data_IF_257401926196
#
_entry.id   IF_257401926196
#
_cell.length_a   1.000
_cell.length_b   1.000
_cell.length_c   1.000
_cell.angle_alpha   90.00
_cell.angle_beta   90.00
_cell.angle_gamma   90.00
#
_symmetry.space_group_name_H-M   'P 1'
#
loop_
_entity.id
_entity.type
_entity.pdbx_description
1 polymer ?
#
# COMPACT_ATOMS: atom_id res chain seq x y z
N UNK A 1 47.93 -42.35 33.91
CA UNK A 1 48.21 -41.14 32.69
C UNK A 1 47.45 -41.57 31.80
N UNK A 2 45.90 -42.00 31.06
CA UNK A 2 45.55 -42.52 29.70
C UNK A 2 46.30 -41.29 28.83
N UNK A 3 46.69 -41.92 27.64
CA UNK A 3 46.86 -41.03 26.76
C UNK A 3 45.68 -40.92 25.80
N UNK A 4 45.45 -40.10 25.45
CA UNK A 4 44.27 -39.83 24.30
C UNK A 4 44.52 -40.48 23.23
N UNK A 5 43.66 -41.33 23.02
CA UNK A 5 44.11 -42.00 21.67
C UNK A 5 43.70 -41.17 20.13
N UNK A 6 44.91 -40.87 19.30
CA UNK A 6 44.80 -40.30 18.09
C UNK A 6 43.59 -40.05 17.59
N UNK A 7 42.57 -38.99 17.19
CA UNK A 7 41.72 -38.71 16.46
C UNK A 7 41.90 -39.63 14.65
N UNK A 8 41.10 -39.94 14.52
CA UNK A 8 41.07 -40.84 12.78
C UNK A 8 41.18 -39.76 11.95
N UNK A 9 42.23 -39.36 11.24
CA UNK A 9 42.68 -38.52 9.82
C UNK A 9 41.25 -38.37 9.36
N UNK A 10 40.44 -39.25 8.94
CA UNK A 10 39.16 -39.06 8.34
C UNK A 10 38.29 -37.59 8.63
N UNK A 11 38.27 -37.73 10.46
CA UNK A 11 36.87 -36.84 10.98
C UNK A 11 37.72 -35.26 11.14
N UNK A 12 38.70 -35.07 10.32
CA UNK A 12 39.58 -33.86 10.55
C UNK A 12 39.24 -33.79 8.74
N UNK A 13 39.21 -34.56 8.05
CA UNK A 13 39.19 -34.01 6.71
C UNK A 13 37.78 -33.66 6.16
N UNK A 14 36.52 -34.53 6.69
CA UNK A 14 35.62 -34.31 6.71
C UNK A 14 34.67 -33.29 7.32
N UNK A 15 35.02 -32.94 8.42
CA UNK A 15 34.97 -31.28 9.05
C UNK A 15 35.37 -30.21 7.94
N UNK A 16 36.45 -30.29 7.88
CA UNK A 16 37.08 -29.28 6.52
C UNK A 16 36.19 -29.04 5.68
N UNK A 17 35.86 -30.50 4.27
CA UNK A 17 35.14 -30.27 3.33
C UNK A 17 33.51 -29.84 4.03
N UNK A 18 32.94 -30.13 4.98
CA UNK A 18 31.55 -29.50 5.83
C UNK A 18 31.88 -28.18 5.99
N UNK A 19 32.79 -27.83 6.45
CA UNK A 19 32.72 -26.09 6.85
C UNK A 19 33.01 -25.71 5.38
N UNK A 20 33.71 -25.67 4.43
CA UNK A 20 33.57 -25.02 3.33
C UNK A 20 33.18 -25.10 2.44
N UNK A 21 31.52 -26.36 2.45
CA UNK A 21 30.35 -26.50 1.90
C UNK A 21 29.44 -25.56 2.73
N UNK A 22 29.58 -25.35 3.74
CA UNK A 22 29.11 -24.55 4.19
C UNK A 22 29.04 -22.91 4.17
N UNK A 23 30.60 -22.57 4.38
CA UNK A 23 30.75 -21.42 3.84
C UNK A 23 30.31 -21.08 2.27
N UNK A 24 30.35 -22.16 1.11
CA UNK A 24 30.07 -21.87 0.22
C UNK A 24 28.30 -21.85 -0.26
N UNK A 25 27.54 -22.34 0.59
CA UNK A 25 26.33 -22.10 1.00
C UNK A 25 25.91 -20.34 1.63
N UNK A 26 26.81 -20.43 2.63
CA UNK A 26 26.07 -19.09 2.84
C UNK A 26 26.47 -17.51 1.76
N UNK A 27 27.77 -18.26 1.42
CA UNK A 27 28.17 -17.06 0.15
C UNK A 27 27.35 -17.04 -1.46
N UNK A 28 26.86 -17.73 -1.89
CA UNK A 28 25.21 -18.60 -2.33
C UNK A 28 23.99 -17.94 -1.75
N UNK A 29 23.75 -17.80 -0.55
CA UNK A 29 22.93 -17.35 0.08
C UNK A 29 22.52 -15.95 0.53
N UNK A 30 23.93 -15.38 1.00
CA UNK A 30 24.23 -13.75 0.99
C UNK A 30 23.75 -12.73 0.00
N UNK A 31 23.51 -12.79 -1.40
CA UNK A 31 23.06 -12.26 -2.18
C UNK A 31 21.37 -12.28 -2.05
N UNK A 32 20.56 -13.77 -1.47
CA UNK A 32 19.08 -13.75 -1.85
C UNK A 32 18.80 -13.00 -0.44
N UNK A 33 19.41 -13.31 0.39
CA UNK A 33 19.27 -12.52 1.58
C UNK A 33 19.58 -10.94 2.01
N UNK A 34 20.00 -10.72 0.91
CA UNK A 34 20.68 -9.29 0.84
C UNK A 34 19.50 -8.33 -0.10
N UNK A 35 19.10 -9.29 -0.86
CA UNK A 35 17.66 -8.96 -1.88
C UNK A 35 16.63 -8.76 -1.57
N UNK A 36 15.98 -9.54 -0.25
CA UNK A 36 15.36 -9.78 1.03
C UNK A 36 15.30 -8.86 1.83
N UNK A 37 16.19 -8.38 2.30
CA UNK A 37 16.48 -7.19 3.19
C UNK A 37 16.20 -5.95 2.41
N UNK A 38 16.88 -5.60 1.17
CA UNK A 38 16.84 -4.47 0.44
C UNK A 38 15.02 -4.15 -0.08
N UNK A 39 14.14 -5.27 -0.17
CA UNK A 39 12.90 -5.46 -0.58
C UNK A 39 12.14 -4.45 1.00
N UNK A 40 12.31 -5.22 1.94
CA UNK A 40 11.74 -5.20 2.87
C UNK A 40 11.97 -3.94 3.45
N UNK A 41 13.18 -3.07 3.46
CA UNK A 41 13.59 -1.45 3.57
C UNK A 41 12.75 -0.86 2.40
N UNK A 42 12.76 -1.13 1.35
CA UNK A 42 11.94 -0.23 0.19
C UNK A 42 10.58 -0.20 0.80
N UNK A 43 10.27 -1.44 0.85
CA UNK A 43 8.67 -1.55 1.16
C UNK A 43 8.09 -0.87 2.73
N UNK A 44 9.21 -0.82 3.97
CA UNK A 44 8.86 -0.39 4.96
C UNK A 44 8.46 1.14 5.38
N UNK A 45 9.17 1.63 3.89
CA UNK A 45 8.81 3.18 3.82
C UNK A 45 8.10 3.98 3.42
N UNK A 46 7.16 3.12 2.98
CA UNK A 46 5.40 3.36 3.20
C UNK A 46 4.66 2.37 3.09
N UNK A 47 3.69 3.28 4.26
CA UNK A 47 2.30 2.45 5.43
C UNK A 47 1.11 2.60 5.01
N UNK A 48 0.06 1.84 3.88
CA UNK A 48 -1.69 2.00 3.92
C UNK A 48 -1.79 1.41 4.79
N UNK A 49 -3.01 2.19 4.89
CA UNK A 49 -4.29 1.92 6.43
C UNK A 49 -5.19 2.25 5.30
N UNK A 50 -6.34 1.58 5.58
CA UNK A 50 -7.99 1.50 5.43
C UNK A 50 -8.07 2.54 6.47
N UNK A 51 -8.74 4.04 6.14
CA UNK A 51 -9.33 4.53 7.29
C UNK A 51 -10.52 5.20 7.23
N UNK A 52 -11.39 4.70 5.70
CA UNK A 52 -12.89 4.49 5.73
C UNK A 52 -13.39 3.29 5.35
N UNK A 53 -14.25 3.21 5.33
CA UNK A 53 -14.88 1.84 4.30
C UNK A 53 -16.40 2.03 4.81
N UNK A 54 -16.92 1.93 3.47
CA UNK A 54 -18.80 1.93 3.59
C UNK A 54 -19.14 1.03 1.83
N UNK A 55 -20.93 0.76 2.35
CA UNK A 55 -21.68 0.71 1.83
C UNK A 55 -22.67 1.56 1.32
N UNK A 56 -22.70 2.84 0.11
CA UNK A 56 -23.91 3.98 0.08
C UNK A 56 -25.12 3.37 -0.68
N UNK A 57 -26.12 3.72 -0.10
CA UNK A 57 -27.41 3.41 -0.89
C UNK A 57 -26.86 3.25 -2.58
N UNK A 58 -28.01 2.21 -3.23
CA UNK A 58 -27.88 1.82 -4.45
C UNK A 58 -26.38 0.67 -4.63
N UNK A 59 -26.37 -0.08 -3.89
CA UNK A 59 -24.93 -1.33 -3.84
C UNK A 59 -23.68 -0.53 -4.14
N UNK A 60 -23.59 0.75 -3.71
CA UNK A 60 -22.24 1.39 -3.99
C UNK A 60 -21.38 1.58 -2.90
N UNK A 61 -19.93 0.23 -2.79
CA UNK A 61 -19.39 -0.11 -2.10
C UNK A 61 -17.99 1.21 -2.06
N UNK A 62 -17.54 1.39 -1.34
CA UNK A 62 -16.14 2.64 -1.45
C UNK A 62 -15.60 2.10 -0.21
N UNK A 63 -13.77 2.57 -0.16
CA UNK A 63 -13.25 2.69 0.78
C UNK A 63 -11.97 3.93 0.55
N UNK A 64 -12.10 4.11 1.70
CA UNK A 64 -10.58 5.71 1.77
C UNK A 64 -8.99 4.74 2.38
N UNK A 65 -8.46 5.20 1.59
CA UNK A 65 -7.06 4.42 1.99
C UNK A 65 -6.03 5.49 2.36
N UNK A 66 -5.50 5.73 2.93
CA UNK A 66 -4.26 6.73 3.48
C UNK A 66 -2.97 5.90 2.83
N UNK A 67 -2.05 6.56 2.16
CA UNK A 67 -0.72 6.20 2.02
C UNK A 67 0.19 7.22 2.72
N UNK A 68 0.86 6.85 3.37
CA UNK A 68 2.15 7.52 4.45
C UNK A 68 3.47 6.77 3.74
N UNK A 69 4.00 8.01 3.48
CA UNK A 69 5.44 7.20 2.77
C UNK A 69 6.87 8.21 4.22
N UNK A 70 7.45 7.16 4.82
CA UNK A 70 8.14 8.17 5.96
C UNK A 70 7.28 8.73 7.13
N UNK A 71 7.65 9.04 7.94
CA UNK A 71 7.45 9.73 9.81
C UNK A 71 6.71 11.08 8.83
N UNK A 72 7.76 11.45 8.65
CA UNK A 72 7.10 13.18 8.32
C UNK A 72 6.37 13.12 6.61
N UNK A 73 6.08 12.11 5.67
CA UNK A 73 5.82 12.30 4.55
C UNK A 73 4.51 13.21 4.45
N UNK A 74 4.04 13.60 4.06
CA UNK A 74 2.43 14.01 3.16
C UNK A 74 2.02 13.16 3.69
N UNK A 75 0.32 12.90 3.69
CA UNK A 75 -0.12 11.82 3.39
C UNK A 75 -0.81 11.73 2.24
N UNK A 76 -0.79 10.53 1.75
CA UNK A 76 -1.39 10.63 -0.03
C UNK A 76 -3.08 9.62 0.06
N UNK A 77 -4.53 10.20 0.01
CA UNK A 77 -5.09 9.84 0.41
C UNK A 77 -6.44 9.33 -0.94
N UNK A 78 -6.62 8.32 -1.02
CA UNK A 78 -7.48 7.37 -2.09
C UNK A 78 -8.62 6.72 -2.22
N UNK A 79 -9.42 7.47 -2.47
CA UNK A 79 -10.94 7.51 -2.35
C UNK A 79 -11.51 5.86 -3.63
N UNK A 80 -11.48 4.65 -3.15
CA UNK A 80 -12.03 3.46 -4.39
C UNK A 80 -13.67 3.49 -4.18
N UNK A 81 -14.12 3.47 -5.63
CA UNK A 81 -15.44 3.38 -5.18
C UNK A 81 -16.25 2.35 -6.47
N UNK A 82 -17.02 1.49 -6.73
CA UNK A 82 -17.50 0.38 -7.54
C UNK A 82 -19.03 0.00 -6.40
N UNK A 83 -19.69 -0.87 -7.38
CA UNK A 83 -20.59 -1.74 -6.94
C UNK A 83 -20.23 -2.82 -5.89
N UNK A 84 -21.07 -2.94 -5.29
CA UNK A 84 -21.10 -3.96 -4.10
C UNK A 84 -20.17 -5.44 -4.72
N UNK A 85 -19.65 -6.24 -3.93
CA UNK A 85 -19.22 -6.83 -4.69
C UNK A 85 -17.96 -7.26 -5.69
N UNK A 86 -17.93 -5.48 -6.58
CA UNK A 86 -16.98 -5.75 -7.84
C UNK A 86 -15.78 -4.98 -7.52
N UNK A 87 -15.09 -5.14 -8.60
CA UNK A 87 -13.83 -4.04 -8.35
C UNK A 87 -13.87 -2.84 -8.23
N UNK A 88 -13.18 -2.68 -7.15
CA UNK A 88 -13.35 -1.03 -6.53
C UNK A 88 -12.04 -0.31 -7.56
N UNK A 89 -12.59 0.84 -8.19
CA UNK A 89 -11.90 1.79 -8.92
C UNK A 89 -11.56 2.81 -8.26
N UNK A 90 -10.27 3.45 -8.12
CA UNK A 90 -9.97 4.97 -7.88
C UNK A 90 -10.59 6.49 -8.50
N UNK A 91 -11.90 6.79 -7.60
CA UNK A 91 -12.25 7.89 -8.40
C UNK A 91 -11.80 9.15 -7.84
N UNK A 92 -11.01 9.60 -6.65
CA UNK A 92 -10.45 10.62 -6.32
C UNK A 92 -9.07 10.49 -5.08
N UNK A 93 -8.41 11.10 -5.84
CA UNK A 93 -6.99 11.18 -5.08
C UNK A 93 -6.46 12.51 -4.34
N UNK A 94 -6.22 12.67 -3.37
CA UNK A 94 -5.63 14.09 -2.28
C UNK A 94 -4.54 13.48 -2.02
N UNK A 95 -3.87 14.24 -1.99
CA UNK A 95 -2.55 14.68 -0.77
C UNK A 95 -2.49 16.07 0.05
N UNK A 96 -2.40 15.81 1.72
CA UNK A 96 -2.51 16.26 2.77
C UNK A 96 -3.90 16.65 3.10
N UNK A 97 -4.05 18.09 2.63
CA UNK A 97 -5.47 18.19 2.73
C UNK A 97 -6.11 18.79 1.34
N UNK A 98 -7.70 19.02 1.12
CA UNK A 98 -8.26 18.46 1.78
C UNK A 98 -8.60 16.64 2.14
N UNK A 99 -9.10 16.22 3.16
CA UNK A 99 -9.03 14.98 3.47
C UNK A 99 -10.67 14.01 3.32
N UNK A 100 -10.56 13.20 2.33
CA UNK A 100 -11.99 12.31 2.34
C UNK A 100 -12.11 11.22 3.40
N UNK A 101 -13.93 11.52 3.97
CA UNK A 101 -14.43 11.21 4.82
C UNK A 101 -15.28 9.87 4.77
N UNK A 102 -15.89 10.04 3.68
CA UNK A 102 -17.28 9.37 3.11
C UNK A 102 -17.04 9.71 1.51
N UNK A 103 -18.34 8.57 1.21
CA UNK A 103 -18.90 8.46 0.02
C UNK A 103 -20.34 8.35 -0.16
N UNK A 104 -21.02 9.50 -0.50
CA UNK A 104 -22.51 9.39 -0.56
C UNK A 104 -22.68 9.16 -1.74
N UNK A 105 -24.31 8.59 -1.76
CA UNK A 105 -25.12 8.71 -3.04
C UNK A 105 -25.76 10.02 -3.42
N UNK A 106 -25.52 10.96 -4.47
CA UNK A 106 -26.14 12.16 -5.13
C UNK A 106 -27.26 12.31 -6.08
N UNK A 107 -27.10 10.76 -7.19
CA UNK A 107 -28.29 10.00 -7.75
C UNK A 107 -27.62 8.78 -8.56
N UNK A 108 -28.25 8.33 -9.53
CA UNK A 108 -28.45 7.04 -10.61
C UNK A 108 -26.95 7.04 -11.02
N UNK A 109 -26.36 7.93 -11.38
CA UNK A 109 -24.65 7.86 -11.86
C UNK A 109 -24.30 8.77 -11.00
N UNK A 110 -24.02 9.68 -9.76
CA UNK A 110 -23.43 10.01 -9.46
C UNK A 110 -22.96 10.32 -7.83
N UNK A 111 -21.73 9.85 -7.47
CA UNK A 111 -21.70 9.74 -6.28
C UNK A 111 -21.00 11.55 -5.65
N UNK A 112 -21.14 11.39 -4.49
CA UNK A 112 -20.11 12.36 -3.69
C UNK A 112 -19.52 11.90 -2.86
N UNK A 113 -17.83 12.63 -2.74
CA UNK A 113 -16.61 12.26 -1.71
C UNK A 113 -17.06 13.40 -0.76
N UNK A 114 -17.51 12.87 0.45
CA UNK A 114 -17.01 14.19 1.41
C UNK A 114 -15.88 14.45 1.55
N UNK A 115 -15.90 15.73 1.96
CA UNK A 115 -14.12 16.21 2.04
C UNK A 115 -14.46 17.11 3.56
N UNK A 116 -13.21 16.65 4.51
CA UNK A 116 -13.12 17.39 5.69
C UNK A 116 -13.36 18.68 5.92
N UNK A 117 -12.93 19.33 4.76
CA UNK A 117 -13.37 21.26 4.60
C UNK A 117 -13.09 21.69 3.25
N UNK A 118 -14.15 22.13 2.92
CA UNK A 118 -14.04 22.79 1.06
C UNK A 118 -12.64 23.54 0.67
N UNK A 119 -12.46 22.51 -0.79
CA UNK A 119 -10.96 23.06 -1.70
C UNK A 119 -10.97 24.28 -1.48
N UNK A 120 -9.61 24.72 -1.76
CA UNK A 120 -9.14 26.49 -1.80
C UNK A 120 -10.10 26.44 -2.80
N UNK A 121 -11.20 27.84 -2.78
CA UNK A 121 -11.37 28.74 -3.68
C UNK A 121 -12.97 28.03 -3.93
N UNK A 122 -12.96 27.01 -3.31
CA UNK A 122 -14.73 26.35 -3.49
C UNK A 122 -15.30 26.85 -2.02
N UNK A 123 -16.60 26.50 -2.21
CA UNK A 123 -17.41 26.47 -1.16
C UNK A 123 -18.00 24.91 -0.70
N UNK A 124 -17.77 24.32 -1.68
CA UNK A 124 -18.05 22.96 -1.71
C UNK A 124 -17.16 21.67 -0.94
N UNK A 125 -17.79 21.24 0.05
CA UNK A 125 -16.88 19.98 0.81
C UNK A 125 -17.08 18.61 0.18
N UNK A 126 -18.14 18.48 -0.82
CA UNK A 126 -18.36 17.52 -1.78
C UNK A 126 -17.88 17.48 -3.24
N UNK A 127 -16.89 16.66 -3.70
CA UNK A 127 -16.58 16.30 -5.01
C UNK A 127 -17.56 15.47 -5.58
N UNK A 128 -17.96 15.71 -6.74
CA UNK A 128 -19.23 14.66 -7.46
C UNK A 128 -18.01 14.22 -8.26
N UNK A 129 -18.90 12.83 -8.43
CA UNK A 129 -17.95 12.09 -8.95
C UNK A 129 -19.11 11.40 -10.19
N UNK A 130 -18.77 11.46 -11.24
CA UNK A 130 -19.29 10.50 -12.38
C UNK A 130 -19.20 9.23 -12.61
N UNK A 131 -20.32 8.18 -12.20
CA UNK A 131 -19.98 6.88 -12.50
C UNK A 131 -20.89 6.48 -13.42
N UNK A 132 -20.26 5.02 -14.27
CA UNK A 132 -20.29 4.37 -15.10
C UNK A 132 -21.89 3.22 -14.61
N UNK A 133 -22.36 2.62 -15.96
CA UNK A 133 -23.73 1.23 -15.07
C UNK A 133 -22.87 0.39 -14.25
N UNK A 134 -21.44 0.05 -14.25
CA UNK A 134 -21.25 -0.97 -13.28
C UNK A 134 -20.84 -0.23 -12.26
N UNK A 135 -20.98 0.95 -12.06
CA UNK A 135 -21.05 1.37 -10.37
C UNK A 135 -19.55 2.31 -10.02
N UNK A 136 -18.56 1.85 -11.14
CA UNK A 136 -17.15 2.67 -10.99
C UNK A 136 -16.93 3.80 -11.26
N UNK A 137 -16.00 4.91 -11.43
CA UNK A 137 -15.95 5.86 -11.61
C UNK A 137 -15.87 6.21 -13.28
N UNK A 138 -16.59 7.00 -14.06
CA UNK A 138 -16.25 7.35 -14.98
C UNK A 138 -14.70 7.54 -15.22
N UNK A 139 -14.35 8.85 -14.60
CA UNK A 139 -12.93 9.53 -14.64
C UNK A 139 -12.14 9.74 -12.95
N UNK A 140 -10.89 9.80 -13.05
CA UNK A 140 -10.28 9.84 -11.84
C UNK A 140 -9.87 11.41 -11.28
N UNK A 141 -10.75 11.75 -10.33
CA UNK A 141 -10.09 13.41 -9.84
C UNK A 141 -8.85 13.52 -8.85
N UNK A 142 -8.01 14.23 -9.52
CA UNK A 142 -6.99 14.53 -8.39
C UNK A 142 -7.08 16.11 -7.79
N UNK A 143 -6.79 15.92 -6.76
CA UNK A 143 -7.08 17.37 -6.18
C UNK A 143 -6.02 18.07 -6.02
N UNK A 144 -4.25 17.30 -6.49
CA UNK A 144 -3.75 18.30 -6.21
C UNK A 144 -3.70 18.48 -7.53
N UNK A 145 -3.90 18.34 -8.83
CA UNK A 145 -4.10 18.90 -10.42
C UNK A 145 -4.22 20.67 -10.24
N UNK A 146 -5.67 20.62 -9.69
CA UNK A 146 -6.31 21.69 -9.99
C UNK A 146 -5.92 23.26 -8.56
N UNK A 147 -4.85 23.33 -8.21
CA UNK A 147 -4.22 24.32 -7.14
C UNK A 147 -3.52 25.21 -8.00
N UNK A 148 -3.63 25.10 -9.26
CA UNK A 148 -2.93 25.97 -10.58
C UNK A 148 -4.02 26.39 -11.13
N UNK A 149 -4.49 27.10 -11.03
CA UNK A 149 -4.83 28.28 -11.99
C UNK A 149 -5.52 29.29 -10.99
#
# INVERSE_FOLDING_TARGET
MREPLPEPAGQAADRRIARRALILVALLCAPVVGLILLQIGVFAACRDETIARGVAPGHLQWRVTKMQCGDDGEPFYDVAVGAENETLSTALTSRGTPVPLDVVRLGKNLAGVRLDRPRDGTKEDVVRVTLRRSGSPSERIDLQADAGR
#
